data_IF_070831899317
#
_entry.id   IF_070831899317
#
_cell.length_a   1.000
_cell.length_b   1.000
_cell.length_c   1.000
_cell.angle_alpha   90.00
_cell.angle_beta   90.00
_cell.angle_gamma   90.00
#
_symmetry.space_group_name_H-M   'P 1'
#
loop_
_entity.id
_entity.type
_entity.pdbx_description
1 polymer ?
#
# COMPACT_ATOMS: atom_id res chain seq x y z
N UNK A 1 -5.02 -11.71 15.04
CA UNK A 1 -4.15 -11.88 14.06
C UNK A 1 -3.91 -10.40 13.11
N UNK A 2 -2.69 -10.16 13.04
CA UNK A 2 -2.27 -9.19 12.47
C UNK A 2 -2.34 -9.52 10.56
N UNK A 3 -3.32 -9.29 9.91
CA UNK A 3 -3.69 -9.49 8.64
C UNK A 3 -3.04 -7.91 7.88
N UNK A 4 -1.83 -8.67 6.55
CA UNK A 4 -1.58 -7.88 5.92
C UNK A 4 -2.35 -7.76 4.23
N UNK A 5 -2.14 -7.05 3.59
CA UNK A 5 -2.50 -6.85 1.88
C UNK A 5 -1.89 -6.26 1.15
N UNK A 6 -1.92 -6.72 0.07
CA UNK A 6 -1.40 -6.83 -1.12
C UNK A 6 -1.49 -5.41 -1.98
N UNK A 7 -0.80 -4.33 -1.90
CA UNK A 7 -0.90 -2.83 -2.76
C UNK A 7 -0.22 -2.97 -3.97
N UNK A 8 -0.44 -2.79 -5.02
CA UNK A 8 0.05 -2.90 -6.30
C UNK A 8 1.38 -1.44 -6.26
N UNK A 9 1.99 -1.51 -6.68
CA UNK A 9 3.51 -0.51 -6.86
C UNK A 9 2.73 0.39 -7.77
N UNK A 10 1.54 -0.08 -8.86
CA UNK A 10 1.33 0.87 -10.02
C UNK A 10 0.53 2.06 -9.46
N UNK A 11 -0.10 2.49 -8.21
CA UNK A 11 -0.44 3.49 -7.28
C UNK A 11 0.32 4.74 -7.21
N UNK A 12 1.95 3.93 -7.63
CA UNK A 12 2.93 5.47 -6.90
C UNK A 12 2.87 6.06 -8.85
N UNK A 13 3.13 7.50 -8.36
CA UNK A 13 2.73 8.18 -9.11
C UNK A 13 1.85 8.36 -10.25
N UNK A 14 0.20 7.73 -9.95
CA UNK A 14 -0.74 8.26 -10.46
C UNK A 14 -2.12 8.11 -9.73
N UNK A 15 -1.57 7.73 -8.10
CA UNK A 15 -2.24 8.16 -6.86
C UNK A 15 -2.07 9.42 -6.39
N UNK A 16 -2.70 10.33 -5.96
CA UNK A 16 -1.99 11.42 -4.30
C UNK A 16 -2.35 10.76 -3.23
N UNK A 17 -1.88 10.80 -2.28
CA UNK A 17 -2.16 10.43 -0.73
C UNK A 17 -3.30 9.77 -0.43
N UNK A 18 -4.14 10.83 -0.40
CA UNK A 18 -5.69 10.88 -0.04
C UNK A 18 -6.11 9.70 -0.84
N UNK A 19 -5.93 9.35 -2.06
CA UNK A 19 -6.07 8.30 -2.96
C UNK A 19 -5.46 6.83 -2.83
N UNK A 20 -4.44 7.25 -2.38
CA UNK A 20 -3.28 5.78 -1.93
C UNK A 20 -4.01 5.44 -0.55
N UNK A 21 -4.41 6.28 0.13
CA UNK A 21 -4.91 5.67 1.32
C UNK A 21 -6.36 4.90 1.12
N UNK A 22 -7.34 5.83 0.25
CA UNK A 22 -8.38 5.03 -0.18
C UNK A 22 -8.37 3.63 -0.94
N UNK A 23 -7.53 3.71 -1.82
CA UNK A 23 -7.32 2.01 -2.30
C UNK A 23 -6.79 1.25 -0.79
N UNK A 24 -5.47 1.83 0.01
CA UNK A 24 -5.52 0.46 0.67
C UNK A 24 -6.83 0.22 1.58
N UNK A 25 -7.50 1.34 1.98
CA UNK A 25 -9.20 1.11 3.06
C UNK A 25 -10.16 -0.33 1.79
N UNK A 26 -9.79 0.19 1.07
CA UNK A 26 -10.90 -1.14 -0.21
C UNK A 26 -9.66 -2.42 -0.13
N UNK A 27 -8.30 -2.09 -0.08
CA UNK A 27 -7.73 -3.73 -0.03
C UNK A 27 -7.58 -4.20 1.51
N UNK A 28 -7.97 -3.61 1.99
CA UNK A 28 -8.09 -3.88 3.79
C UNK A 28 -9.81 -4.92 3.90
N UNK A 29 -10.49 -4.32 2.98
CA UNK A 29 -11.59 -4.68 3.06
C UNK A 29 -12.10 -6.32 1.63
N UNK A 30 -10.93 -6.53 0.61
CA UNK A 30 -10.92 -7.37 -0.27
C UNK A 30 -11.15 -8.74 0.33
N UNK A 31 -11.01 -9.81 -0.15
CA UNK A 31 -10.57 -11.04 0.11
C UNK A 31 -9.33 -11.31 -0.02
N UNK A 32 -8.21 -11.95 0.69
CA UNK A 32 -6.75 -12.78 0.54
C UNK A 32 -6.36 -12.96 -0.59
N UNK A 33 -7.15 -13.90 -0.99
CA UNK A 33 -7.04 -15.24 -1.96
C UNK A 33 -7.04 -14.50 -3.64
N UNK A 34 -8.69 -13.87 -3.58
CA UNK A 34 -9.51 -13.36 -4.63
C UNK A 34 -9.28 -11.88 -4.62
N UNK A 35 -8.36 -11.06 -4.26
CA UNK A 35 -8.64 -9.62 -4.32
C UNK A 35 -9.61 -8.78 -4.90
N UNK A 36 -10.56 -9.67 -4.33
CA UNK A 36 -12.57 -9.12 -4.70
C UNK A 36 -12.69 -8.06 -3.52
N UNK A 37 -12.88 -7.24 -3.50
CA UNK A 37 -13.84 -6.13 -2.37
C UNK A 37 -15.03 -6.65 -2.43
N UNK A 38 -16.50 -6.40 -1.63
CA UNK A 38 -17.28 -6.43 -2.17
C UNK A 38 -18.29 -5.57 -0.81
N UNK A 39 -17.41 -4.69 -0.70
CA UNK A 39 -17.47 -3.34 0.15
C UNK A 39 -18.79 -2.16 -0.69
N UNK A 40 -19.48 -1.87 0.16
CA UNK A 40 -20.41 -1.11 -0.22
C UNK A 40 -20.28 0.68 0.08
N UNK A 41 -20.21 1.60 -1.35
CA UNK A 41 -19.45 2.93 -1.08
C UNK A 41 -19.61 3.57 0.21
N UNK A 42 -20.71 3.38 0.90
CA UNK A 42 -21.25 4.42 2.04
C UNK A 42 -20.63 3.79 3.32
N UNK A 43 -19.96 2.45 3.56
CA UNK A 43 -19.72 1.46 4.57
C UNK A 43 -18.03 1.89 3.77
N UNK A 44 -17.59 2.12 2.88
CA UNK A 44 -16.11 2.60 2.15
C UNK A 44 -16.00 3.99 2.81
N UNK A 45 -16.64 4.75 2.94
CA UNK A 45 -16.91 6.30 3.15
C UNK A 45 -17.07 6.43 4.78
N UNK A 46 -17.02 5.60 5.55
CA UNK A 46 -17.18 5.66 7.02
C UNK A 46 -16.18 5.32 7.18
N UNK A 47 -15.70 3.96 6.57
CA UNK A 47 -14.46 3.74 7.10
C UNK A 47 -13.01 4.01 6.50
N UNK A 48 -13.34 4.67 5.47
CA UNK A 48 -12.24 5.84 5.17
C UNK A 48 -12.20 7.49 6.26
N UNK A 49 -13.49 7.41 6.89
CA UNK A 49 -13.30 8.48 7.57
C UNK A 49 -13.85 10.04 6.95
N UNK A 50 -14.40 9.98 5.69
CA UNK A 50 -15.24 11.05 5.25
C UNK A 50 -16.61 11.06 5.43
N UNK A 51 -17.29 12.31 5.60
CA UNK A 51 -18.99 12.41 4.86
C UNK A 51 -19.46 12.17 3.77
N UNK A 52 -18.37 13.08 2.98
CA UNK A 52 -19.04 12.56 1.33
C UNK A 52 -19.09 11.53 0.58
N UNK A 53 -20.12 10.51 0.65
CA UNK A 53 -19.60 9.26 -0.50
C UNK A 53 -19.69 10.19 -1.71
N UNK A 54 -19.71 10.97 -2.62
CA UNK A 54 -19.22 11.87 -3.91
C UNK A 54 -17.80 11.32 -3.91
N UNK A 55 -17.14 11.60 -3.26
CA UNK A 55 -15.65 11.93 -3.28
C UNK A 55 -15.34 10.69 -3.66
N UNK A 56 -15.84 9.64 -3.00
CA UNK A 56 -15.36 8.20 -2.86
C UNK A 56 -15.96 7.58 -4.33
N UNK A 57 -16.95 7.56 -4.73
CA UNK A 57 -17.40 7.54 -6.39
C UNK A 57 -16.16 7.95 -6.78
N UNK A 58 -16.24 9.44 -7.37
CA UNK A 58 -15.03 9.90 -8.06
C UNK A 58 -13.73 9.11 -7.98
N UNK A 59 -13.19 8.87 -7.35
CA UNK A 59 -11.85 8.15 -6.81
C UNK A 59 -11.85 6.70 -6.90
N UNK A 60 -12.86 5.87 -7.07
CA UNK A 60 -13.58 4.33 -7.83
C UNK A 60 -12.90 4.68 -9.22
N UNK A 61 -14.42 5.60 -9.52
CA UNK A 61 -13.58 5.61 -11.46
C UNK A 61 -12.76 5.85 -11.75
N UNK A 62 -11.72 6.95 -11.08
CA UNK A 62 -10.35 7.20 -11.07
C UNK A 62 -9.50 5.52 -11.27
N UNK A 63 -8.88 5.23 -9.94
CA UNK A 63 -8.71 3.71 -9.85
C UNK A 63 -9.58 2.81 -11.20
N UNK A 64 -10.45 2.55 -11.38
CA UNK A 64 -11.05 2.16 -12.34
C UNK A 64 -10.07 2.34 -13.90
N UNK A 65 -10.72 3.84 -14.64
CA UNK A 65 -9.70 4.54 -15.45
C UNK A 65 -8.18 4.20 -15.52
N UNK A 66 -7.81 4.14 -14.21
CA UNK A 66 -5.62 3.71 -14.08
C UNK A 66 -5.65 2.42 -14.14
N UNK A 67 -6.81 1.30 -14.37
CA UNK A 67 -6.21 -0.11 -14.48
C UNK A 67 -6.12 -0.47 -12.88
N UNK A 68 -6.22 -0.08 -12.48
CA UNK A 68 -6.06 -0.38 -10.29
C UNK A 68 -7.14 -1.01 -9.85
N UNK A 69 -8.36 -1.24 -10.54
CA UNK A 69 -9.44 -1.62 -9.90
C UNK A 69 -10.39 -1.93 -10.97
N UNK A 70 -11.13 -3.36 -11.27
CA UNK A 70 -12.00 -3.17 -11.88
C UNK A 70 -13.15 -3.24 -11.30
N UNK A 71 -14.44 -2.70 -11.88
CA UNK A 71 -15.47 -2.70 -10.95
C UNK A 71 -16.53 -3.43 -12.13
N UNK A 72 -17.32 -4.26 -11.06
CA UNK A 72 -18.43 -5.29 -11.73
C UNK A 72 -19.13 -4.89 -10.75
N UNK A 73 -20.44 -4.85 -11.72
CA UNK A 73 -21.78 -4.32 -10.85
C UNK A 73 -22.85 -5.34 -11.57
N UNK A 74 -22.94 -6.32 -10.42
CA UNK A 74 -24.27 -7.46 -10.51
C UNK A 74 -25.67 -6.90 -10.33
N UNK A 75 -26.38 -6.89 -10.85
CA UNK A 75 -27.96 -6.76 -10.64
C UNK A 75 -28.25 -7.81 -9.66
N UNK A 76 -28.50 -8.22 -7.86
CA UNK A 76 -28.79 -8.93 -7.62
C UNK A 76 -30.51 -8.41 -6.75
N UNK A 77 -30.93 -10.04 -7.33
CA UNK A 77 -32.53 -9.58 -6.44
C UNK A 77 -32.47 -10.19 -5.07
N UNK A 78 -33.00 -8.96 -4.34
CA UNK A 78 -32.55 -9.37 -2.73
C UNK A 78 -34.02 -9.67 -2.41
N UNK A 79 -34.64 -9.80 -0.80
CA UNK A 79 -35.89 -9.75 -0.99
C UNK A 79 -36.44 -8.57 -0.46
N UNK A 80 -36.28 -7.32 -1.05
CA UNK A 80 -36.94 -6.00 -0.69
C UNK A 80 -36.36 -5.32 -1.90
N UNK A 81 -36.33 -6.27 -3.46
CA UNK A 81 -35.91 -5.58 -4.69
C UNK A 81 -34.77 -5.84 -5.53
N UNK A 82 -34.34 -5.00 -6.40
CA UNK A 82 -32.85 -5.07 -7.00
C UNK A 82 -31.66 -4.34 -6.08
N UNK A 83 -30.42 -5.12 -5.90
CA UNK A 83 -30.10 -4.26 -5.32
C UNK A 83 -28.80 -4.42 -6.23
N UNK A 84 -27.89 -3.00 -6.85
CA UNK A 84 -26.93 -2.97 -7.23
C UNK A 84 -25.58 -3.14 -6.48
N UNK A 85 -25.07 -4.38 -6.23
CA UNK A 85 -23.36 -4.35 -6.07
C UNK A 85 -22.43 -4.48 -6.72
N UNK A 86 -21.54 -3.25 -6.20
CA UNK A 86 -20.17 -3.29 -6.87
C UNK A 86 -19.31 -4.33 -6.23
N UNK A 87 -18.51 -5.05 -7.08
CA UNK A 87 -17.46 -5.74 -6.76
C UNK A 87 -15.68 -5.08 -7.18
N UNK A 88 -14.82 -4.61 -6.59
CA UNK A 88 -13.83 -4.35 -6.25
C UNK A 88 -12.90 -5.37 -7.12
N UNK A 89 -12.72 -5.72 -8.18
CA UNK A 89 -11.41 -6.41 -7.97
C UNK A 89 -10.17 -5.69 -8.40
N UNK A 90 -9.05 -5.91 -7.62
CA UNK A 90 -7.64 -4.99 -7.00
C UNK A 90 -6.78 -5.13 -8.48
N UNK A 91 -5.90 -4.52 -8.50
CA UNK A 91 -4.81 -4.75 -9.50
C UNK A 91 -3.56 -5.36 -8.38
N UNK A 92 -3.17 -6.66 -8.48
CA UNK A 92 -2.68 -6.69 -7.20
C UNK A 92 -0.94 -6.89 -7.79
N UNK A 93 -0.37 -6.81 -9.02
CA UNK A 93 0.93 -7.14 -9.65
C UNK A 93 1.46 -6.15 -9.45
N UNK A 94 2.61 -6.64 -8.83
CA UNK A 94 4.05 -5.98 -8.37
C UNK A 94 3.48 -5.13 -7.01
N UNK A 95 3.23 -5.65 -6.38
CA UNK A 95 3.06 -5.50 -4.87
C UNK A 95 3.81 -5.44 -3.84
N UNK A 96 3.58 -4.33 -2.77
CA UNK A 96 3.96 -4.26 -1.02
C UNK A 96 2.94 -5.07 -0.14
N UNK A 97 3.40 -5.14 0.92
CA UNK A 97 2.86 -6.05 1.88
C UNK A 97 2.92 -4.78 2.78
N UNK A 98 1.75 -4.48 3.22
CA UNK A 98 0.82 -3.27 4.14
C UNK A 98 0.02 -4.11 5.57
N UNK A 99 0.18 -3.91 6.26
CA UNK A 99 -0.79 -4.59 7.16
C UNK A 99 -1.83 -4.17 8.06
N UNK A 100 -2.79 -4.25 8.43
CA UNK A 100 -4.04 -3.46 9.12
C UNK A 100 -3.28 -3.09 9.74
N UNK A 101 -2.61 -2.62 10.63
CA UNK A 101 -1.85 -2.00 11.92
C UNK A 101 -1.91 -0.30 11.11
N UNK A 102 -1.68 -0.30 10.03
CA UNK A 102 -1.89 1.30 9.37
C UNK A 102 -2.99 2.13 9.59
N UNK A 103 -4.19 0.84 9.39
CA UNK A 103 -5.65 1.70 9.41
C UNK A 103 -5.50 1.80 11.07
N UNK A 104 -5.36 1.61 12.19
CA UNK A 104 -5.52 2.50 13.31
C UNK A 104 -4.35 3.13 13.68
N UNK A 105 -3.53 3.65 13.02
CA UNK A 105 -2.04 4.40 13.48
C UNK A 105 -3.37 6.17 13.87
N UNK A 106 -2.77 7.16 14.67
CA UNK A 106 -3.43 7.79 14.80
C UNK A 106 -2.42 9.42 14.12
N UNK A 107 -2.74 8.95 12.99
CA UNK A 107 -2.08 9.93 12.15
C UNK A 107 -3.34 10.27 10.65
N UNK A 108 -3.18 11.61 10.69
CA UNK A 108 -3.62 11.82 9.41
C UNK A 108 -3.75 10.61 7.57
N UNK A 109 -5.01 10.51 7.13
CA UNK A 109 -5.17 9.79 5.85
C UNK A 109 -4.45 10.18 5.30
N UNK A 110 -3.81 11.84 4.94
CA UNK A 110 -2.52 12.29 4.04
C UNK A 110 -1.10 11.39 4.12
N UNK A 111 -0.80 11.76 5.54
CA UNK A 111 0.04 10.95 5.93
C UNK A 111 0.49 9.49 5.35
N UNK A 112 -0.78 8.52 6.27
CA UNK A 112 -0.88 7.45 5.69
C UNK A 112 -0.60 6.83 4.54
N UNK A 113 -1.37 7.35 3.41
CA UNK A 113 -1.43 7.62 1.69
C UNK A 113 0.24 7.55 1.42
N UNK A 114 1.16 9.02 2.05
CA UNK A 114 2.37 9.40 1.54
C UNK A 114 2.97 8.47 1.88
N UNK A 115 3.09 7.25 3.36
CA UNK A 115 3.61 6.34 3.55
C UNK A 115 3.60 5.26 2.47
N UNK A 116 2.54 4.65 2.58
CA UNK A 116 2.20 3.93 1.82
C UNK A 116 2.76 3.95 0.35
N UNK A 117 2.47 5.38 -0.33
CA UNK A 117 3.40 5.80 -1.66
C UNK A 117 4.88 5.62 -1.29
N UNK A 118 5.61 6.23 -0.67
CA UNK A 118 6.64 5.52 -0.12
C UNK A 118 7.33 4.01 0.12
N UNK A 119 6.41 3.55 0.65
CA UNK A 119 6.88 1.69 0.63
C UNK A 119 6.64 1.39 -0.64
N UNK A 120 5.89 1.84 -1.70
CA UNK A 120 6.05 1.53 -3.11
C UNK A 120 7.06 1.96 -3.67
N UNK A 121 8.00 2.73 -3.76
CA UNK A 121 9.41 3.50 -4.16
C UNK A 121 10.25 2.86 -3.47
N UNK A 122 10.10 1.70 -2.45
CA UNK A 122 11.47 1.62 -1.60
C UNK A 122 12.08 0.30 -2.72
N UNK A 123 13.74 0.00 -2.23
CA UNK A 123 13.88 -0.51 -3.11
C UNK A 123 13.47 -2.35 -3.34
N UNK A 124 13.06 -3.22 -4.35
CA UNK A 124 12.77 -4.46 -4.70
C UNK A 124 11.74 -5.28 -2.88
N UNK A 125 10.56 -4.29 -2.71
CA UNK A 125 10.10 -4.68 -1.54
C UNK A 125 10.48 -4.26 -0.23
N UNK A 126 11.95 -3.76 -0.59
CA UNK A 126 12.36 -3.45 0.97
C UNK A 126 11.77 -2.67 1.76
N UNK A 127 12.30 -2.35 2.69
CA UNK A 127 11.97 -0.91 3.43
C UNK A 127 13.08 0.16 3.37
N UNK A 128 13.71 0.59 2.40
CA UNK A 128 14.49 1.80 2.07
C UNK A 128 14.54 1.95 0.41
N UNK A 129 14.50 3.63 0.75
CA UNK A 129 14.32 4.06 -0.69
C UNK A 129 15.69 4.90 -0.78
N UNK A 130 16.13 4.77 -2.10
CA UNK A 130 17.61 5.57 -2.23
C UNK A 130 16.87 7.47 -3.28
N UNK A 131 15.88 7.02 -3.22
CA UNK A 131 15.02 9.00 -3.65
C UNK A 131 15.49 9.97 -2.85
N UNK A 132 16.16 10.69 -3.73
CA UNK A 132 16.22 12.14 -2.48
C UNK A 132 14.88 12.82 -2.20
N UNK A 133 14.59 13.39 -2.29
CA UNK A 133 13.26 14.03 -1.54
C UNK A 133 12.52 14.89 -3.35
N UNK A 134 13.73 15.20 -4.02
CA UNK A 134 13.45 15.80 -5.52
C UNK A 134 12.89 15.42 -6.60
N UNK A 135 13.68 13.75 -6.42
CA UNK A 135 13.51 12.86 -6.86
C UNK A 135 12.12 11.87 -6.56
N UNK A 136 11.65 11.53 -5.36
CA UNK A 136 10.39 11.36 -4.38
C UNK A 136 9.22 12.20 -5.19
N UNK A 137 9.67 13.53 -4.98
CA UNK A 137 8.54 14.25 -5.75
C UNK A 137 8.03 13.94 -7.41
N UNK A 138 9.02 14.00 -8.08
CA UNK A 138 8.89 13.54 -9.12
C UNK A 138 8.21 12.29 -9.63
N UNK A 139 9.33 11.22 -9.28
CA UNK A 139 8.48 9.95 -8.85
C UNK A 139 7.03 9.94 -8.59
N UNK A 140 6.47 10.51 -7.67
CA UNK A 140 5.11 9.85 -6.69
C UNK A 140 4.03 11.42 -7.73
N UNK A 141 4.55 12.20 -8.30
CA UNK A 141 4.19 13.47 -9.13
C UNK A 141 3.23 14.36 -7.71
N UNK A 142 3.97 14.50 -6.99
CA UNK A 142 3.87 14.99 -5.36
C UNK A 142 4.68 16.44 -5.58
N UNK A 143 4.30 17.74 -5.19
CA UNK A 143 5.08 18.77 -4.97
C UNK A 143 6.51 19.10 -3.89
N UNK A 144 7.58 19.47 -4.39
CA UNK A 144 8.78 19.41 -3.37
C UNK A 144 8.27 19.43 -1.72
N UNK A 145 7.36 20.59 -1.47
CA UNK A 145 7.11 21.43 -0.86
C UNK A 145 6.20 20.11 0.24
N UNK A 146 5.11 19.66 -0.06
CA UNK A 146 4.23 18.81 0.26
C UNK A 146 5.25 17.79 0.48
N UNK A 147 6.22 16.48 -0.18
CA UNK A 147 7.37 15.94 0.26
C UNK A 147 7.74 16.21 1.85
N UNK A 148 8.52 17.11 1.39
CA UNK A 148 9.04 17.58 2.54
C UNK A 148 8.26 17.62 3.84
N UNK A 149 7.13 18.80 3.45
CA UNK A 149 5.98 18.04 4.75
C UNK A 149 5.68 16.77 5.37
N UNK A 150 5.30 16.25 4.08
CA UNK A 150 5.03 14.96 4.81
C UNK A 150 6.55 13.80 5.11
N UNK A 151 7.60 14.38 4.88
CA UNK A 151 8.97 13.67 5.06
C UNK A 151 9.14 14.29 6.80
N UNK A 152 8.88 15.55 6.87
CA UNK A 152 9.03 15.71 8.54
C UNK A 152 7.62 15.26 9.55
N UNK A 153 6.65 15.56 9.03
CA UNK A 153 5.65 14.70 10.04
C UNK A 153 6.33 12.82 9.93
N UNK A 154 6.66 12.34 8.93
CA UNK A 154 6.63 10.59 9.21
C UNK A 154 8.02 10.87 10.38
N UNK A 155 9.32 11.46 10.41
CA UNK A 155 10.35 11.87 10.63
C UNK A 155 9.67 11.95 12.31
N UNK A 156 8.91 13.06 12.43
CA UNK A 156 8.11 13.49 13.99
C UNK A 156 7.28 11.99 14.99
N UNK A 157 6.55 11.35 13.86
CA UNK A 157 5.91 10.16 14.08
C UNK A 157 6.82 9.08 14.42
N UNK A 158 7.77 9.13 14.10
CA UNK A 158 8.52 7.92 14.25
C UNK A 158 8.36 6.66 12.95
N UNK A 159 8.02 6.87 11.87
CA UNK A 159 7.01 6.26 10.65
C UNK A 159 8.74 5.79 9.36
N UNK A 160 9.67 7.14 10.01
CA UNK A 160 11.28 7.00 8.81
C UNK A 160 11.96 7.64 9.56
N UNK A 161 13.29 7.33 9.34
CA UNK A 161 14.90 7.66 9.53
C UNK A 161 14.95 8.17 7.65
N UNK A 162 15.90 9.06 8.16
CA UNK A 162 16.48 9.79 7.09
C UNK A 162 18.22 9.76 7.20
N UNK A 163 19.10 9.13 6.76
CA UNK A 163 20.93 9.29 6.32
C UNK A 163 21.58 9.03 5.27
N UNK A 164 22.69 9.16 5.41
CA UNK A 164 23.55 8.88 4.27
C UNK A 164 23.39 7.36 3.09
N UNK A 165 22.44 6.63 3.70
CA UNK A 165 22.30 5.56 3.07
C UNK A 165 20.74 5.43 2.52
N UNK A 166 20.21 6.21 2.65
CA UNK A 166 18.73 6.45 1.62
C UNK A 166 17.83 6.80 3.22
N UNK A 167 16.13 6.55 2.69
CA UNK A 167 15.35 6.67 3.45
C UNK A 167 14.05 5.72 3.90
N UNK A 168 14.66 5.62 5.27
CA UNK A 168 14.32 3.98 5.78
C UNK A 168 12.84 3.99 6.62
N UNK A 169 12.14 3.30 5.92
CA UNK A 169 10.62 2.97 7.29
C UNK A 169 11.02 1.96 7.90
N UNK A 170 10.72 2.76 9.57
CA UNK A 170 11.37 1.93 10.47
C UNK A 170 10.08 1.00 11.07
N UNK A 171 8.49 1.47 10.37
CA UNK A 171 7.75 -0.03 11.38
C UNK A 171 7.49 -1.28 10.49
N UNK A 172 8.70 -2.36 10.95
CA UNK A 172 7.83 -3.10 9.95
C UNK A 172 6.73 -4.35 10.47
N UNK A 173 6.09 -3.86 11.61
CA UNK A 173 4.94 -4.45 12.02
C UNK A 173 3.73 -4.09 11.14
N UNK A 174 4.27 -2.44 10.18
CA UNK A 174 3.27 -1.96 9.27
C UNK A 174 3.56 -2.15 7.89
N UNK A 175 4.97 -2.23 7.51
CA UNK A 175 5.55 -2.15 6.09
C UNK A 175 6.36 -3.91 6.25
N UNK A 176 5.87 -4.58 5.71
CA UNK A 176 6.70 -5.96 5.27
C UNK A 176 7.52 -6.49 4.39
N UNK A 177 8.51 -6.98 4.65
CA UNK A 177 9.29 -7.35 3.65
C UNK A 177 9.21 -8.83 3.14
N UNK A 178 8.62 -9.49 2.03
CA UNK A 178 8.92 -10.65 1.75
C UNK A 178 9.92 -11.46 2.08
N UNK A 179 9.68 -12.60 2.39
CA UNK A 179 10.57 -13.45 2.63
C UNK A 179 11.34 -14.15 1.42
N UNK A 180 11.16 -14.07 0.57
CA UNK A 180 12.17 -13.91 -1.06
C UNK A 180 13.30 -12.46 -1.01
N UNK A 181 12.91 -11.32 -0.39
CA UNK A 181 13.35 -10.22 -0.20
C UNK A 181 14.36 -10.30 1.00
N UNK A 182 13.74 -11.02 1.83
CA UNK A 182 14.73 -11.13 3.24
C UNK A 182 15.77 -11.81 2.44
N UNK A 183 15.32 -13.23 2.10
CA UNK A 183 16.50 -14.40 1.53
C UNK A 183 17.68 -13.67 0.24
N UNK A 184 16.97 -12.86 -0.53
CA UNK A 184 18.01 -11.86 -1.29
C UNK A 184 18.80 -10.65 -0.71
N UNK A 185 18.64 -10.01 0.49
CA UNK A 185 19.24 -9.84 1.29
C UNK A 185 20.06 -10.06 1.95
N UNK A 186 19.97 -11.24 2.59
CA UNK A 186 21.05 -11.99 3.14
C UNK A 186 21.78 -12.97 1.98
N UNK A 187 21.44 -13.01 1.24
CA UNK A 187 22.73 -13.06 -0.11
C UNK A 187 23.05 -12.49 -0.24
N UNK A 188 22.97 -10.80 -0.39
CA UNK A 188 24.05 -9.89 -0.61
C UNK A 188 24.83 -9.73 0.45
N UNK A 189 24.38 -9.62 1.68
CA UNK A 189 25.01 -9.60 3.28
C UNK A 189 26.46 -10.68 3.27
N UNK A 190 25.67 -11.33 3.10
CA UNK A 190 26.28 -12.74 3.23
C UNK A 190 26.62 -14.16 2.13
N UNK A 191 27.17 -13.99 1.06
CA UNK A 191 27.03 -14.62 -0.05
C UNK A 191 27.98 -16.09 0.41
N UNK A 192 28.67 -16.08 0.96
CA UNK A 192 29.49 -17.20 1.62
C UNK A 192 28.75 -18.44 1.94
N UNK A 193 27.80 -17.68 3.20
CA UNK A 193 27.57 -18.67 4.01
C UNK A 193 25.77 -19.32 3.55
N UNK A 194 25.36 -18.49 2.92
CA UNK A 194 23.64 -18.85 2.26
C UNK A 194 24.30 -19.03 0.85
N UNK A 195 23.59 -20.36 0.71
CA UNK A 195 23.75 -21.19 -1.46
C UNK A 195 22.56 -21.10 -1.66
N UNK A 196 22.62 -21.25 -2.74
CA UNK A 196 21.18 -21.68 -3.78
C UNK A 196 20.04 -22.97 -3.31
N UNK A 197 21.65 -24.16 -2.76
CA UNK A 197 20.84 -25.65 -2.26
C UNK A 197 20.17 -25.16 -0.89
N UNK A 198 20.47 -24.21 0.05
CA UNK A 198 20.08 -23.93 1.19
C UNK A 198 18.97 -23.06 1.19
N UNK A 199 18.58 -22.15 0.17
CA UNK A 199 17.53 -21.78 -0.33
C UNK A 199 16.47 -22.82 -0.90
N UNK A 200 17.12 -23.27 -1.57
CA UNK A 200 15.99 -24.76 -2.61
C UNK A 200 15.63 -26.30 -1.32
N UNK A 201 15.88 -26.25 -0.15
CA UNK A 201 16.07 -27.02 0.69
C UNK A 201 15.37 -26.29 2.01
N UNK A 202 14.65 -25.02 1.89
CA UNK A 202 13.85 -24.12 2.88
C UNK A 202 14.74 -24.33 4.86
N UNK A 203 16.42 -24.53 3.99
CA UNK A 203 17.30 -24.52 5.11
C UNK A 203 17.57 -22.77 5.48
N UNK A 204 17.12 -22.05 5.79
CA UNK A 204 17.34 -20.75 6.37
C UNK A 204 17.78 -20.92 7.59
N UNK A 205 19.26 -20.42 7.93
CA UNK A 205 18.81 -20.68 9.63
C UNK A 205 18.81 -19.14 9.73
N UNK A 206 18.08 -19.32 11.35
CA UNK A 206 17.81 -18.02 12.17
C UNK A 206 18.86 -17.45 12.20
#
# INVERSE_FOLDING_TARGET
>A
MTQYRRITEKIAGKLKPKQAYLFYCLALKSDFNTDISHIKQDTLTDFYGIKKTDQIGKWLKLFEKLGLVEIDKTDEKGKFGKFNRCHYLLNTEHFVLITDKLYSENISNELKGFLILLKCKCLNGTNTTLYSQNQLAEELKISTGSISKYMRLAIDNGYIKKDKKGIHLLREDIFKITKETEIGIMKCVYPSIITDEDIANGRIMP
#
